data_IF_741144830506
#
_entry.id   IF_741144830506
#
_cell.length_a   1.000
_cell.length_b   1.000
_cell.length_c   1.000
_cell.angle_alpha   90.00
_cell.angle_beta   90.00
_cell.angle_gamma   90.00
#
_symmetry.space_group_name_H-M   'P 1'
#
loop_
_entity.id
_entity.type
_entity.pdbx_description
1 polymer ?
#
# COMPACT_ATOMS: atom_id res chain seq x y z
N UNK A 1 -9.63 -3.82 8.89
CA UNK A 1 -8.34 -4.07 8.37
C UNK A 1 -8.79 -2.64 7.28
N UNK A 2 -7.65 -1.71 6.77
CA UNK A 2 -7.73 -0.74 5.72
C UNK A 2 -7.52 -1.66 4.36
N UNK A 3 -7.78 -1.50 3.78
CA UNK A 3 -7.86 -1.82 2.07
C UNK A 3 -7.73 -0.90 0.75
N UNK A 4 -6.56 -0.07 -0.05
CA UNK A 4 -6.47 0.50 -0.73
C UNK A 4 -7.79 -0.22 -1.81
N UNK A 5 -8.55 1.65 -1.93
CA UNK A 5 -9.96 1.81 -2.78
C UNK A 5 -9.65 2.28 -4.34
N UNK A 6 -9.65 1.93 -5.62
CA UNK A 6 -9.84 0.92 -5.88
C UNK A 6 -8.58 0.19 -5.74
N UNK A 7 -9.08 -1.29 -5.28
CA UNK A 7 -7.68 -2.47 -5.29
C UNK A 7 -7.73 -3.67 -6.58
N UNK A 8 -7.46 -4.51 -6.61
CA UNK A 8 -7.55 -6.04 -7.13
C UNK A 8 -7.95 -6.92 -6.68
N UNK A 9 -9.53 -7.36 -7.06
CA UNK A 9 -10.61 -7.75 -7.21
C UNK A 9 -10.17 -9.15 -6.06
N UNK A 10 -9.35 -9.68 -6.40
CA UNK A 10 -8.88 -11.20 -5.67
C UNK A 10 -8.00 -10.53 -4.50
N UNK A 11 -7.48 -9.47 -4.30
CA UNK A 11 -6.74 -9.12 -3.44
C UNK A 11 -7.78 -9.06 -2.07
N UNK A 12 -9.03 -8.36 -2.49
CA UNK A 12 -10.41 -7.55 -1.80
C UNK A 12 -11.16 -9.33 -1.46
N UNK A 13 -11.43 -9.99 -2.20
CA UNK A 13 -11.82 -11.78 -2.26
C UNK A 13 -11.21 -12.45 -1.22
N UNK A 14 -9.35 -12.64 -1.09
CA UNK A 14 -9.01 -13.04 0.20
C UNK A 14 -9.11 -12.21 1.32
N UNK A 15 -9.23 -11.27 1.61
CA UNK A 15 -10.12 -10.85 3.06
C UNK A 15 -11.14 -10.72 3.16
N UNK A 16 -12.11 -10.61 2.08
CA UNK A 16 -13.52 -11.35 2.81
C UNK A 16 -14.04 -12.55 2.61
N UNK A 17 -13.05 -13.52 2.55
CA UNK A 17 -13.39 -14.88 1.79
C UNK A 17 -13.37 -15.55 3.99
N UNK A 18 -12.49 -15.02 5.35
CA UNK A 18 -12.33 -15.41 6.00
C UNK A 18 -12.96 -14.48 7.13
N UNK A 19 -14.16 -13.35 6.05
CA UNK A 19 -14.69 -12.62 7.28
C UNK A 19 -13.96 -11.40 7.32
N UNK A 20 -13.02 -11.20 6.89
CA UNK A 20 -12.49 -10.03 7.48
C UNK A 20 -13.50 -8.08 7.03
N UNK A 21 -13.56 -7.20 8.40
CA UNK A 21 -14.23 -6.00 8.28
C UNK A 21 -13.03 -5.45 7.12
N UNK A 22 -13.17 -4.56 6.35
CA UNK A 22 -12.73 -3.80 5.22
C UNK A 22 -12.90 -2.17 5.58
N UNK A 23 -11.95 -1.86 5.69
CA UNK A 23 -12.20 -0.49 5.86
C UNK A 23 -11.41 0.10 4.35
N UNK A 24 -12.56 0.66 2.96
CA UNK A 24 -11.85 1.34 1.71
C UNK A 24 -11.37 2.59 2.26
N UNK A 25 -9.74 2.51 1.51
CA UNK A 25 -8.78 3.63 2.06
C UNK A 25 -8.68 4.44 0.27
N UNK A 26 -9.44 5.55 0.28
CA UNK A 26 -9.43 6.23 -1.04
C UNK A 26 -8.21 6.30 -1.77
N UNK A 27 -7.99 6.18 -2.52
CA UNK A 27 -6.66 6.53 -3.66
C UNK A 27 -6.04 8.15 -3.64
N UNK A 28 -5.36 8.76 -2.94
CA UNK A 28 -4.85 9.65 -3.83
C UNK A 28 -3.76 9.82 -4.63
N UNK A 29 -3.41 10.80 -5.47
CA UNK A 29 -2.31 11.03 -6.55
C UNK A 29 -0.89 11.08 -6.34
N UNK A 30 -0.56 10.28 -4.80
CA UNK A 30 0.77 9.96 -4.02
C UNK A 30 0.17 8.41 -3.66
N UNK A 31 -0.28 7.97 -4.19
CA UNK A 31 -0.95 6.55 -3.12
C UNK A 31 -2.02 7.21 -2.22
N UNK A 32 -3.03 6.13 -1.47
CA UNK A 32 -3.31 6.06 -0.17
C UNK A 32 -2.27 6.93 0.72
N UNK A 33 -3.33 7.81 1.63
CA UNK A 33 -2.66 8.42 2.46
C UNK A 33 -3.17 8.31 3.87
N UNK A 34 -2.79 7.32 4.70
CA UNK A 34 -2.97 6.74 6.01
C UNK A 34 -3.46 7.88 6.74
N UNK A 35 -3.10 8.72 7.03
CA UNK A 35 -3.29 10.09 8.16
C UNK A 35 -5.02 10.11 7.67
N UNK A 36 -5.30 10.61 6.61
CA UNK A 36 -6.66 10.84 6.01
C UNK A 36 -7.83 9.91 6.45
N UNK A 37 -7.34 8.74 6.67
CA UNK A 37 -7.85 7.77 6.77
C UNK A 37 -7.59 6.83 8.30
N UNK A 38 -7.47 7.49 9.17
CA UNK A 38 -6.46 7.54 10.47
C UNK A 38 -7.85 7.49 11.43
N UNK A 39 -9.01 8.21 11.48
CA UNK A 39 -9.89 7.58 12.73
C UNK A 39 -10.84 6.34 11.77
N UNK A 40 -11.08 6.56 10.31
CA UNK A 40 -11.92 5.24 10.10
C UNK A 40 -10.78 3.56 10.20
N UNK A 41 -9.60 3.79 10.76
CA UNK A 41 -8.52 2.79 10.56
C UNK A 41 -8.76 3.13 12.39
N UNK A 42 -9.39 3.32 13.24
CA UNK A 42 -8.92 3.33 14.49
C UNK A 42 -9.38 1.72 14.89
N UNK A 43 -8.64 1.28 15.60
CA UNK A 43 -8.74 -0.36 15.72
C UNK A 43 -7.83 -1.36 14.80
N UNK A 44 -7.87 -0.74 13.93
CA UNK A 44 -7.05 -1.97 12.71
C UNK A 44 -6.02 -2.05 13.56
N UNK A 45 -5.29 -3.56 12.97
CA UNK A 45 -4.11 -4.21 13.05
C UNK A 45 -3.63 -4.50 11.76
N UNK A 46 -3.73 -3.81 10.63
CA UNK A 46 -3.63 -4.24 8.94
C UNK A 46 -4.34 -3.62 8.16
N UNK A 47 -2.90 -3.17 7.72
CA UNK A 47 -2.99 -2.35 6.21
C UNK A 47 -2.32 -2.92 4.91
N UNK A 48 -3.55 -3.39 3.51
CA UNK A 48 -2.51 -4.20 2.61
C UNK A 48 -2.66 -2.39 1.50
N UNK A 49 -1.18 -2.84 0.81
CA UNK A 49 -0.77 -1.76 -0.02
C UNK A 49 -0.11 -1.51 -0.76
N UNK A 50 -0.30 -1.32 -2.05
CA UNK A 50 0.84 -1.91 -3.27
C UNK A 50 1.73 -0.66 -4.07
N UNK A 51 2.73 -0.31 -2.79
CA UNK A 51 3.46 0.95 -3.00
C UNK A 51 4.46 1.63 -4.10
N UNK A 52 4.76 0.23 -4.68
CA UNK A 52 5.58 0.42 -5.74
C UNK A 52 4.65 0.55 -7.31
N UNK A 53 3.69 0.37 -7.82
CA UNK A 53 2.76 -0.06 -8.39
C UNK A 53 1.40 -0.40 -8.13
N UNK A 54 0.52 0.94 -7.96
CA UNK A 54 -0.16 0.61 -7.63
C UNK A 54 -1.49 -0.16 -8.36
N UNK A 55 -2.33 -0.94 -8.36
CA UNK A 55 -3.03 -1.58 -9.34
C UNK A 55 -4.50 -1.06 -8.89
N UNK A 56 -5.68 -0.69 -9.63
CA UNK A 56 -5.46 -0.57 -11.37
C UNK A 56 -4.85 0.72 -11.50
N UNK A 57 -4.41 1.82 -10.81
CA UNK A 57 -4.33 3.70 -10.80
C UNK A 57 -2.68 3.33 -11.87
N UNK A 58 -1.90 2.43 -11.44
CA UNK A 58 -0.45 2.73 -11.77
C UNK A 58 0.14 3.57 -11.04
N UNK A 59 -0.36 4.37 -9.71
CA UNK A 59 0.71 5.52 -9.06
C UNK A 59 1.34 5.29 -7.81
N UNK A 60 2.64 5.33 -7.80
CA UNK A 60 3.65 4.89 -6.79
C UNK A 60 3.85 5.92 -5.46
N UNK A 61 3.57 5.21 -4.38
CA UNK A 61 3.43 5.67 -3.07
C UNK A 61 5.16 6.38 -3.09
N UNK A 62 4.51 7.73 -2.56
CA UNK A 62 5.64 8.53 -2.35
C UNK A 62 6.57 7.95 -1.08
N UNK A 63 7.79 8.38 -0.99
CA UNK A 63 8.45 8.52 0.24
C UNK A 63 7.96 9.05 1.76
N UNK A 64 7.16 10.17 1.59
CA UNK A 64 6.76 11.00 2.53
C UNK A 64 5.48 9.80 2.87
N UNK A 65 4.47 9.13 1.71
CA UNK A 65 3.40 8.48 2.51
C UNK A 65 4.07 7.02 2.87
N UNK A 66 5.15 6.09 2.67
CA UNK A 66 5.60 5.44 3.12
C UNK A 66 6.19 5.25 4.83
N UNK A 67 6.84 6.49 5.13
CA UNK A 67 6.96 6.92 5.92
C UNK A 67 6.05 6.96 7.34
N UNK A 68 5.09 8.15 6.81
CA UNK A 68 3.63 7.90 7.53
C UNK A 68 2.92 6.46 7.78
N UNK A 69 2.82 5.88 6.76
CA UNK A 69 2.26 4.82 6.63
C UNK A 69 3.18 3.41 7.97
N UNK A 70 4.38 3.11 7.98
CA UNK A 70 4.98 2.88 8.75
C UNK A 70 5.39 3.31 10.44
N UNK A 71 4.74 4.83 10.19
CA UNK A 71 4.86 5.15 11.71
C UNK A 71 3.24 4.89 12.58
N UNK A 72 2.42 5.08 11.37
CA UNK A 72 1.34 4.83 12.20
C UNK A 72 1.25 3.39 12.37
N UNK A 73 2.03 2.30 11.94
CA UNK A 73 1.98 0.82 11.66
C UNK A 73 2.74 0.55 13.02
N UNK A 74 3.49 1.14 13.28
CA UNK A 74 4.82 1.51 14.68
C UNK A 74 3.50 1.98 15.80
N UNK A 75 2.60 2.75 16.02
CA UNK A 75 1.94 3.38 17.05
C UNK A 75 0.99 2.66 17.29
N UNK A 76 0.17 2.54 16.12
CA UNK A 76 -0.87 1.22 15.97
C UNK A 76 -0.80 -0.13 16.65
N UNK A 77 0.33 -0.70 16.54
CA UNK A 77 1.23 -2.15 16.55
C UNK A 77 0.49 -3.06 15.50
N UNK A 78 -0.03 -2.26 14.51
CA UNK A 78 -0.17 -2.77 12.77
C UNK A 78 0.96 -3.54 12.11
N UNK A 79 0.21 -4.67 11.10
CA UNK A 79 1.33 -5.16 10.10
C UNK A 79 0.88 -4.33 9.15
N UNK A 80 1.58 -3.62 7.90
CA UNK A 80 1.79 -3.62 6.53
C UNK A 80 1.52 -4.91 5.80
N UNK A 81 0.72 -5.19 4.97
CA UNK A 81 1.49 -6.08 3.41
C UNK A 81 1.50 -5.38 2.46
N UNK A 82 2.21 -5.44 2.16
CA UNK A 82 2.79 -4.65 0.53
C UNK A 82 2.55 -5.93 -0.28
N UNK A 83 1.96 -5.95 -1.42
CA UNK A 83 1.39 -6.26 -2.56
C UNK A 83 2.85 -5.94 -3.96
N UNK A 84 3.75 -6.28 -3.89
CA UNK A 84 4.67 -5.70 -4.58
C UNK A 84 5.34 -6.29 -5.17
N UNK A 85 4.47 -6.97 -6.20
CA UNK A 85 5.07 -7.60 -7.18
C UNK A 85 6.57 -6.88 -8.15
N UNK A 86 6.41 -5.88 -8.80
CA UNK A 86 6.85 -5.12 -9.65
C UNK A 86 8.07 -4.08 -8.81
N UNK A 87 8.17 -4.30 -7.38
CA UNK A 87 9.20 -3.96 -6.58
C UNK A 87 10.72 -3.84 -7.21
N UNK A 88 11.30 -4.86 -8.14
CA UNK A 88 12.63 -4.60 -8.75
C UNK A 88 12.56 -3.67 -10.11
N UNK A 89 11.19 -2.99 -10.23
CA UNK A 89 11.33 -2.39 -11.77
C UNK A 89 11.61 -0.53 -11.34
N UNK A 90 11.87 -0.22 -9.70
CA UNK A 90 12.29 0.81 -9.57
C UNK A 90 14.13 1.28 -10.70
N UNK A 91 13.87 1.90 -12.31
CA UNK A 91 14.36 2.34 -12.99
C UNK A 91 14.49 3.89 -12.39
N UNK A 92 14.76 4.05 -11.23
CA UNK A 92 15.42 5.26 -10.16
C UNK A 92 16.11 4.90 -8.98
N UNK A 93 16.23 4.07 -8.57
CA UNK A 93 17.42 3.84 -7.34
C UNK A 93 18.83 3.58 -8.55
N UNK A 94 19.87 4.22 -8.44
CA UNK A 94 20.83 3.61 -9.32
C UNK A 94 21.56 2.29 -9.62
N UNK A 95 21.33 1.33 -10.63
CA UNK A 95 21.80 0.52 -10.43
C UNK A 95 22.12 1.09 -12.34
N UNK A 96 23.55 1.22 -12.46
CA UNK A 96 23.95 1.42 -13.50
C UNK A 96 24.09 0.21 -14.58
N UNK A 97 23.13 -0.34 -14.76
CA UNK A 97 23.51 -1.55 -15.85
C UNK A 97 24.37 -1.29 -17.35
N UNK A 98 25.51 -1.23 -17.35
CA UNK A 98 26.46 -1.59 -18.57
C UNK A 98 26.01 -2.31 -19.21
N UNK A 99 25.07 -1.91 -20.12
CA UNK A 99 24.49 -3.16 -21.47
C UNK A 99 25.97 -2.57 -22.10
N UNK A 100 26.78 -3.73 -21.96
CA UNK A 100 27.58 -3.52 -23.46
C UNK A 100 27.71 -4.65 -24.05
N UNK A 101 27.54 -5.21 -25.61
CA UNK A 101 27.31 -5.59 -26.31
C UNK A 101 25.52 -5.37 -26.68
#
# INVERSE_FOLDING_TARGET
MGLEEPCHRNVRHTYEAPGALIVPCQMGPDCMDIECHAAALEGARLVNVSPSFQFPTGVVMSEERRRALLQWAYVHHACVIEDDFDCEHRLGCGIRRRYGL
#
